data_IF_389331184726
#
_entry.id   IF_389331184726
#
_cell.length_a   1.000
_cell.length_b   1.000
_cell.length_c   1.000
_cell.angle_alpha   90.00
_cell.angle_beta   90.00
_cell.angle_gamma   90.00
#
_symmetry.space_group_name_H-M   'P 1'
#
loop_
_entity.id
_entity.type
_entity.pdbx_description
1 polymer ?
#
# COMPACT_ATOMS: atom_id res chain seq x y z
N UNK A 1 -8.98 -12.51 -16.84
CA UNK A 1 -8.08 -11.52 -17.58
C UNK A 1 -7.12 -10.83 -15.94
N UNK A 2 -6.43 -10.73 -16.45
CA UNK A 2 -5.35 -10.51 -15.52
C UNK A 2 -5.12 -9.01 -14.90
N UNK A 3 -6.35 -8.57 -14.78
CA UNK A 3 -6.23 -6.40 -14.79
C UNK A 3 -5.40 -6.40 -13.87
N UNK A 4 -4.91 -6.71 -12.91
CA UNK A 4 -4.39 -6.07 -11.55
C UNK A 4 -5.18 -6.01 -10.75
N UNK A 5 -6.97 -6.33 -10.82
CA UNK A 5 -7.86 -6.15 -9.82
C UNK A 5 -8.04 -7.18 -8.54
N UNK A 6 -7.48 -6.85 -7.54
CA UNK A 6 -7.73 -8.48 -6.25
C UNK A 6 -7.02 -9.56 -6.63
N UNK A 7 -6.18 -9.29 -7.53
CA UNK A 7 -5.42 -10.78 -7.39
C UNK A 7 -4.66 -11.33 -6.67
N UNK A 8 -4.79 -12.86 -6.00
CA UNK A 8 -3.98 -13.19 -4.75
C UNK A 8 -3.13 -14.04 -5.60
N UNK A 9 -1.69 -13.56 -5.34
CA UNK A 9 -0.31 -14.45 -5.31
C UNK A 9 0.67 -14.77 -3.91
N UNK A 10 0.92 -15.69 -4.06
CA UNK A 10 1.54 -16.06 -3.10
C UNK A 10 3.31 -16.52 -4.43
N UNK A 11 3.84 -15.84 -3.25
CA UNK A 11 5.47 -15.60 -4.04
C UNK A 11 6.72 -15.84 -2.24
N UNK A 12 7.53 -16.76 -2.40
CA UNK A 12 7.99 -16.96 -1.25
C UNK A 12 7.56 -16.84 0.01
N UNK A 13 6.68 -17.47 -0.20
CA UNK A 13 5.95 -18.25 1.24
C UNK A 13 4.91 -16.84 1.96
N UNK A 14 5.23 -15.28 1.32
CA UNK A 14 3.93 -14.52 1.44
C UNK A 14 2.96 -14.26 0.34
N UNK A 15 2.31 -13.58 0.96
CA UNK A 15 0.78 -14.02 0.56
C UNK A 15 0.28 -12.72 0.04
N UNK A 16 0.29 -12.04 -1.34
CA UNK A 16 0.15 -10.66 -2.30
C UNK A 16 -1.82 -10.61 -2.65
N UNK A 17 -1.89 -9.66 -2.21
CA UNK A 17 -3.52 -8.90 -2.69
C UNK A 17 -3.01 -7.69 -3.61
N UNK A 18 -3.12 -8.18 -4.48
CA UNK A 18 -2.93 -6.97 -5.58
C UNK A 18 -3.92 -6.05 -6.23
N UNK A 19 -4.23 -4.93 -5.77
CA UNK A 19 -5.38 -4.10 -6.53
C UNK A 19 -4.52 -2.74 -6.27
N UNK A 20 -4.03 -2.65 -7.33
CA UNK A 20 -2.40 -1.82 -7.93
C UNK A 20 -3.31 -1.22 -9.45
N UNK A 21 -4.55 -1.29 -9.70
CA UNK A 21 -5.16 -0.86 -11.28
C UNK A 21 -5.77 0.67 -11.16
N UNK A 22 -6.62 0.69 -9.77
CA UNK A 22 -6.93 1.83 -9.48
C UNK A 22 -7.16 2.93 -8.18
N UNK A 23 -6.99 3.58 -7.62
CA UNK A 23 -7.19 4.46 -6.13
C UNK A 23 -7.46 5.92 -6.62
N UNK A 24 -8.59 5.74 -5.86
CA UNK A 24 -9.34 7.09 -5.45
C UNK A 24 -9.38 6.89 -4.00
N UNK A 25 -10.05 8.26 -3.30
CA UNK A 25 -10.27 8.16 -1.89
C UNK A 25 -11.54 6.59 -1.77
N UNK A 26 -12.84 7.10 -1.72
CA UNK A 26 -13.72 5.94 -1.62
C UNK A 26 -13.01 4.50 -1.76
N UNK A 27 -12.54 3.96 -2.66
CA UNK A 27 -11.75 2.72 -2.70
C UNK A 27 -10.99 2.52 -1.91
N UNK A 28 -9.72 3.27 -1.90
CA UNK A 28 -8.92 3.17 -0.43
C UNK A 28 -9.24 3.11 0.81
N UNK A 29 -10.37 3.98 0.69
CA UNK A 29 -10.95 3.87 2.52
C UNK A 29 -11.62 2.43 2.72
N UNK A 30 -12.25 2.06 1.73
CA UNK A 30 -12.90 0.60 1.60
C UNK A 30 -11.84 -0.40 1.90
N UNK A 31 -10.95 -0.52 1.17
CA UNK A 31 -10.00 -1.76 1.14
C UNK A 31 -9.34 -1.33 2.60
N UNK A 32 -8.78 -0.48 2.82
CA UNK A 32 -8.03 -0.18 4.41
C UNK A 32 -9.24 -1.33 5.82
N UNK A 33 -10.10 -0.67 5.37
CA UNK A 33 -11.34 -0.89 6.44
C UNK A 33 -11.32 -2.40 6.28
N UNK A 34 -11.55 -3.11 4.96
CA UNK A 34 -11.69 -4.60 4.31
C UNK A 34 -10.53 -5.27 5.08
N UNK A 35 -9.62 -5.08 4.66
CA UNK A 35 -7.96 -5.26 4.97
C UNK A 35 -7.42 -5.42 6.65
N UNK A 36 -7.93 -4.22 7.35
CA UNK A 36 -7.88 -4.09 8.69
C UNK A 36 -8.70 -4.74 10.02
N UNK A 37 -9.80 -5.16 9.36
CA UNK A 37 -10.76 -6.00 9.77
C UNK A 37 -10.93 -7.45 9.65
N UNK A 38 -9.75 -7.75 8.72
CA UNK A 38 -9.49 -9.54 8.23
C UNK A 38 -8.79 -10.45 9.76
N UNK A 39 -9.04 -11.16 9.46
CA UNK A 39 -8.68 -12.20 10.74
C UNK A 39 -7.08 -12.21 9.97
N UNK A 40 -6.60 -12.36 9.78
CA UNK A 40 -5.31 -12.41 9.30
C UNK A 40 -3.79 -12.21 9.75
N UNK A 41 -3.09 -12.40 9.94
CA UNK A 41 -1.64 -12.13 11.12
C UNK A 41 -0.34 -11.62 10.37
N UNK A 42 0.62 -10.61 10.60
CA UNK A 42 1.43 -10.50 9.91
C UNK A 42 1.13 -9.60 8.75
N UNK A 43 0.43 -8.47 8.85
CA UNK A 43 -0.76 -7.72 7.41
C UNK A 43 0.70 -6.63 7.49
N UNK A 44 0.46 -6.45 6.35
CA UNK A 44 1.23 -5.47 5.61
C UNK A 44 0.64 -4.40 4.71
N UNK A 45 0.26 -3.55 4.63
CA UNK A 45 -0.36 -2.75 3.61
C UNK A 45 0.67 -1.20 2.79
N UNK A 46 0.73 -1.68 1.65
CA UNK A 46 1.27 -0.56 0.58
C UNK A 46 0.21 0.12 -0.10
N UNK A 47 -0.01 1.00 0.34
CA UNK A 47 -0.52 2.06 -0.57
C UNK A 47 0.38 3.43 -1.28
N UNK A 48 -0.35 3.24 -2.40
CA UNK A 48 0.20 3.79 -3.49
C UNK A 48 -0.32 5.58 -3.65
N UNK A 49 0.34 6.44 -4.48
CA UNK A 49 -0.73 7.97 -4.30
C UNK A 49 -2.23 7.73 -5.32
N UNK A 50 -2.63 8.32 -5.10
CA UNK A 50 -4.00 8.72 -5.89
C UNK A 50 -4.02 9.59 -6.91
N UNK A 51 -3.57 9.55 -7.93
CA UNK A 51 -2.77 10.38 -9.15
C UNK A 51 -4.14 11.67 -9.59
N UNK A 52 -5.06 11.16 -9.67
CA UNK A 52 -5.84 11.94 -9.96
C UNK A 52 -7.10 13.49 -9.29
N UNK A 53 -6.41 13.55 -7.89
CA UNK A 53 -7.21 13.73 -6.94
C UNK A 53 -6.80 15.86 -7.80
N UNK A 54 -6.02 16.36 -8.34
CA UNK A 54 -5.93 17.62 -8.45
C UNK A 54 -5.75 18.31 -7.10
N UNK A 55 -5.77 19.22 -6.43
CA UNK A 55 -6.45 20.19 -5.36
C UNK A 55 -6.66 19.18 -4.19
N UNK A 56 -7.29 18.51 -4.69
CA UNK A 56 -7.69 17.88 -3.17
C UNK A 56 -6.38 16.87 -2.99
N UNK A 57 -5.31 16.61 -3.57
CA UNK A 57 -4.50 15.78 -3.54
C UNK A 57 -4.03 15.27 -1.83
N UNK A 58 -3.77 16.63 -1.27
CA UNK A 58 -2.97 16.96 -0.05
C UNK A 58 -4.15 16.41 0.73
N UNK A 59 -5.26 16.77 0.51
CA UNK A 59 -6.38 16.76 2.05
C UNK A 59 -6.72 15.06 2.32
N UNK A 60 -6.80 14.43 1.11
CA UNK A 60 -7.41 12.78 0.98
C UNK A 60 -6.22 12.22 1.05
N UNK A 61 -4.92 12.19 0.12
CA UNK A 61 -3.98 11.52 1.08
C UNK A 61 -3.63 11.55 2.52
N UNK A 62 -3.78 12.71 3.37
CA UNK A 62 -3.84 12.90 4.47
C UNK A 62 -5.07 12.01 5.45
N UNK A 63 -5.91 12.18 4.84
CA UNK A 63 -6.92 11.69 5.69
C UNK A 63 -6.90 9.88 5.20
N UNK A 64 -6.35 9.82 4.30
CA UNK A 64 -5.81 8.11 4.41
C UNK A 64 -4.73 7.58 5.50
N UNK A 65 -3.86 8.61 5.45
CA UNK A 65 -2.90 8.31 6.49
C UNK A 65 -3.26 8.55 7.82
N UNK A 66 -4.08 9.04 8.31
CA UNK A 66 -5.53 9.00 9.32
C UNK A 66 -5.80 8.27 9.82
N UNK A 67 -6.86 7.50 8.64
CA UNK A 67 -7.49 6.37 8.45
C UNK A 67 -6.20 5.24 8.98
N UNK A 68 -5.41 5.07 8.46
CA UNK A 68 -4.78 3.91 8.67
C UNK A 68 -3.72 3.83 10.03
N UNK A 69 -3.98 5.07 10.64
CA UNK A 69 -3.04 5.10 12.18
C UNK A 69 -3.96 4.95 13.01
N UNK A 70 -5.13 5.06 12.43
CA UNK A 70 -6.34 4.24 14.06
C UNK A 70 -6.56 2.65 13.93
N UNK A 71 -6.00 2.08 13.40
CA UNK A 71 -5.65 0.82 13.24
C UNK A 71 -4.40 0.13 13.68
N UNK A 72 -4.57 -1.04 14.35
CA UNK A 72 -3.42 -1.80 15.13
C UNK A 72 -2.69 -2.66 14.21
N UNK A 73 -2.28 -3.56 14.13
CA UNK A 73 -0.88 -5.05 13.95
C UNK A 73 -1.17 -4.95 12.29
N UNK A 74 -0.77 -4.22 11.78
CA UNK A 74 -0.88 -3.64 10.47
C UNK A 74 0.58 -2.43 10.23
N UNK A 75 1.53 -3.11 9.28
CA UNK A 75 2.78 -1.97 9.15
C UNK A 75 2.41 -1.81 7.69
N UNK A 76 2.14 -0.44 8.13
CA UNK A 76 2.15 0.61 6.46
C UNK A 76 3.10 0.82 5.94
N UNK A 77 3.11 1.16 4.77
CA UNK A 77 4.26 1.84 3.71
C UNK A 77 3.21 2.59 2.36
N UNK A 78 3.82 4.03 2.34
CA UNK A 78 2.75 4.66 1.97
C UNK A 78 4.56 5.02 0.42
N UNK A 79 3.73 5.03 -0.54
CA UNK A 79 4.51 4.99 -1.58
C UNK A 79 4.22 5.86 -2.66
N UNK A 80 4.79 6.63 -3.08
CA UNK A 80 4.96 7.92 -4.36
C UNK A 80 5.54 9.50 -3.81
N UNK A 81 5.64 10.52 -4.63
CA UNK A 81 5.58 11.67 -4.00
C UNK A 81 4.83 12.31 -2.86
N UNK A 82 2.75 11.74 -3.44
CA UNK A 82 2.75 12.58 -2.80
C UNK A 82 2.47 12.14 -1.25
N UNK A 83 2.42 11.44 -1.02
CA UNK A 83 2.42 10.54 0.44
C UNK A 83 3.69 10.79 0.50
N UNK A 84 4.79 11.05 0.02
CA UNK A 84 6.26 11.12 0.86
C UNK A 84 5.98 12.85 1.34
N UNK A 85 5.09 13.81 1.04
CA UNK A 85 4.83 14.96 1.16
C UNK A 85 4.83 14.67 2.54
N UNK A 86 4.22 14.03 3.33
CA UNK A 86 3.74 13.45 4.38
C UNK A 86 4.92 13.22 5.78
N UNK A 87 6.17 12.48 5.33
CA UNK A 87 7.21 11.74 5.69
C UNK A 87 7.04 12.88 7.17
N UNK A 88 7.84 14.18 7.32
CA UNK A 88 8.08 14.98 7.91
C UNK A 88 6.98 15.34 9.54
N UNK A 89 5.96 15.11 8.72
CA UNK A 89 4.24 15.53 9.80
C UNK A 89 4.43 13.73 10.64
N UNK A 90 4.57 12.41 10.14
CA UNK A 90 4.15 11.35 10.53
C UNK A 90 5.59 10.16 10.65
N UNK A 91 5.92 10.84 11.70
CA UNK A 91 7.71 10.49 11.92
C UNK A 91 7.62 8.86 12.07
N UNK A 92 6.78 8.24 12.75
CA UNK A 92 6.32 6.62 13.07
C UNK A 92 5.86 5.64 11.57
N UNK A 93 6.09 6.25 11.20
CA UNK A 93 4.99 6.03 9.70
C UNK A 93 6.54 5.61 8.28
N UNK A 94 6.22 5.04 7.71
CA UNK A 94 7.18 4.59 6.55
C UNK A 94 6.80 5.22 5.09
N UNK A 95 7.49 5.97 4.64
CA UNK A 95 7.49 6.75 2.89
C UNK A 95 8.37 6.40 2.36
N UNK A 96 8.24 6.03 0.97
CA UNK A 96 8.80 6.04 0.23
C UNK A 96 8.90 6.69 -1.14
N UNK A 97 9.75 7.25 -1.92
CA UNK A 97 9.16 7.96 -3.31
C UNK A 97 8.64 6.91 -4.54
N UNK A 98 9.17 6.06 -4.75
CA UNK A 98 8.86 4.84 -5.49
C UNK A 98 8.83 3.46 -5.58
N UNK A 99 7.75 2.79 -6.22
CA UNK A 99 8.36 1.05 -5.91
C UNK A 99 9.44 0.67 -6.17
N UNK A 100 10.32 1.12 -6.48
CA UNK A 100 11.76 0.66 -6.32
C UNK A 100 12.77 0.71 -5.11
N UNK A 101 12.06 1.62 -4.01
CA UNK A 101 12.45 1.85 -2.59
C UNK A 101 11.90 0.62 -1.62
N UNK A 102 11.04 0.14 -2.60
CA UNK A 102 9.95 -0.90 -1.32
C UNK A 102 11.09 -2.25 -1.47
N UNK A 103 12.17 -2.70 -2.04
CA UNK A 103 13.38 -3.77 -2.43
C UNK A 103 13.18 -4.12 -1.13
N UNK A 104 13.37 -2.99 0.13
CA UNK A 104 14.26 -3.28 0.95
C UNK A 104 13.11 -3.92 2.00
N UNK A 105 12.02 -2.93 1.99
CA UNK A 105 10.97 -3.43 2.80
C UNK A 105 10.44 -4.57 2.72
N UNK A 106 10.20 -5.12 1.65
CA UNK A 106 9.70 -5.84 1.30
C UNK A 106 10.64 -7.61 1.52
N UNK A 107 11.93 -7.25 1.10
CA UNK A 107 12.84 -8.31 1.60
C UNK A 107 13.08 -8.79 2.81
N UNK A 108 13.02 -7.90 3.52
CA UNK A 108 12.97 -7.64 5.05
C UNK A 108 11.59 -8.69 5.62
N UNK A 109 10.67 -8.71 4.76
CA UNK A 109 9.24 -9.53 5.52
C UNK A 109 9.26 -10.86 5.99
N UNK A 110 8.80 -11.44 7.42
CA UNK A 110 8.61 -12.75 7.09
C UNK A 110 7.76 -13.22 6.61
N UNK A 111 8.35 -15.12 6.16
CA UNK A 111 7.49 -15.83 5.96
C UNK A 111 6.10 -15.77 6.34
N UNK A 112 4.68 -16.38 5.43
CA UNK A 112 3.46 -15.70 5.77
C UNK A 112 3.13 -14.12 6.23
N UNK A 113 3.30 -13.83 5.69
CA UNK A 113 3.04 -12.12 5.93
C UNK A 113 1.75 -12.30 4.86
N UNK A 114 0.93 -11.32 5.37
CA UNK A 114 -0.32 -10.99 4.10
C UNK A 114 0.02 -9.45 3.73
N UNK A 115 0.20 -9.35 2.20
CA UNK A 115 0.55 -7.82 1.90
C UNK A 115 -0.52 -7.53 0.89
N UNK A 116 -1.29 -6.76 1.85
CA UNK A 116 -1.88 -5.80 0.65
C UNK A 116 -1.81 -4.41 -0.40
N UNK A 117 -1.78 -4.81 -1.34
CA UNK A 117 -0.99 -3.97 -2.39
C UNK A 117 -2.21 -2.63 -3.52
N UNK A 118 -1.88 -1.60 -3.47
CA UNK A 118 -3.17 -0.44 -3.79
C UNK A 118 -2.42 0.55 -4.21
N UNK A 119 -3.14 1.02 -5.34
CA UNK A 119 -2.62 2.43 -5.57
C UNK A 119 -2.41 2.80 -7.29
N UNK A 120 -2.47 4.05 -7.43
CA UNK A 120 -2.88 4.39 -9.00
C UNK A 120 -1.78 3.22 -10.08
N UNK A 121 -2.62 3.03 -11.34
CA UNK A 121 -1.80 2.56 -12.08
C UNK A 121 -0.62 3.37 -12.82
N UNK A 122 -0.32 4.38 -12.72
CA UNK A 122 1.16 4.63 -13.09
C UNK A 122 2.79 4.53 -12.29
N UNK A 123 1.74 4.05 -11.02
CA UNK A 123 3.19 3.88 -9.84
C UNK A 123 3.68 2.28 -10.08
N UNK A 124 2.88 1.33 -11.10
CA UNK A 124 3.07 0.24 -10.93
C UNK A 124 4.03 -0.74 -10.31
N UNK A 125 3.04 -0.24 -8.85
CA UNK A 125 3.21 -1.33 -7.65
C UNK A 125 3.02 -2.78 -7.79
N UNK A 126 2.65 -3.07 -8.75
CA UNK A 126 2.85 -4.70 -8.88
C UNK A 126 4.07 -5.27 -9.15
N UNK A 127 5.34 -3.92 -9.66
CA UNK A 127 6.34 -4.53 -9.48
C UNK A 127 7.08 -4.98 -8.41
N UNK A 128 6.56 -5.13 -7.30
CA UNK A 128 6.52 -5.22 -5.89
C UNK A 128 7.25 -6.76 -6.42
N UNK A 129 6.79 -7.41 -6.92
CA UNK A 129 6.80 -8.93 -6.96
C UNK A 129 8.20 -9.46 -7.52
N UNK A 130 8.80 -8.55 -8.46
CA UNK A 130 9.89 -8.70 -9.55
C UNK A 130 11.26 -8.48 -8.24
N UNK A 131 10.75 -8.33 -6.81
CA UNK A 131 11.81 -8.16 -5.66
C UNK A 131 12.12 -9.35 -4.93
N UNK A 132 11.14 -10.52 -5.28
CA UNK A 132 10.88 -11.33 -4.39
C UNK A 132 11.52 -12.60 -5.02
N UNK A 133 12.68 -13.05 -4.82
CA UNK A 133 13.08 -13.94 -5.84
C UNK A 133 12.80 -15.37 -5.28
#
# INVERSE_FOLDING_TARGET
PSNNRSQTITKNEVHFILDAYNANPTSMELAIREFGASALTNKVMVLGDMLELGTDTANEHDKIIQQCMGLSDIDFVFVGPRFKDFEEKYLDLSFVASVNELKEFITQRSRESHCFVKGSRALKLENILDFMD
#
